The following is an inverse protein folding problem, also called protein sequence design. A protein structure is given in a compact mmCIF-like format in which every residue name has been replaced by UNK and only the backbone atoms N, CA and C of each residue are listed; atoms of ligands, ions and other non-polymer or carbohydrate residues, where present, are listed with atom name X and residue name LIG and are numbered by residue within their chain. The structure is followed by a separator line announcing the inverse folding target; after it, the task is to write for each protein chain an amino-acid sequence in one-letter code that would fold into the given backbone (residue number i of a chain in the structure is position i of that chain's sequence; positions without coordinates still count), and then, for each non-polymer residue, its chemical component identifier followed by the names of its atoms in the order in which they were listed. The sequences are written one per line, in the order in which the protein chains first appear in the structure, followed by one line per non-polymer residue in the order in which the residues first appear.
data_IF_583754399928
#
_entry.id   IF_583754399928
#
_cell.length_a   1.000
_cell.length_b   1.000
_cell.length_c   1.000
_cell.angle_alpha   90.00
_cell.angle_beta   90.00
_cell.angle_gamma   90.00
#
_symmetry.space_group_name_H-M   'P 1'
#
loop_
_entity.id
_entity.type
_entity.pdbx_description
1 polymer ?
#
# COMPACT_ATOMS: atom_id res chain seq x y z
N UNK A 1 1.14 19.75 14.63
CA UNK A 1 1.31 18.40 14.27
C UNK A 1 0.90 17.73 15.61
N UNK A 2 -0.29 16.78 15.54
CA UNK A 2 -0.66 16.18 16.53
C UNK A 2 -0.18 14.67 16.16
N UNK A 3 0.06 14.16 17.40
CA UNK A 3 0.40 12.96 17.76
C UNK A 3 -0.51 12.22 18.24
N UNK A 4 -1.00 10.96 18.07
CA UNK A 4 -1.62 9.90 18.58
C UNK A 4 -1.31 9.12 19.56
N UNK A 5 -1.37 8.65 20.44
CA UNK A 5 -0.68 7.02 20.58
C UNK A 5 -0.88 5.91 19.46
N UNK A 6 0.08 5.38 19.98
CA UNK A 6 0.69 4.19 19.00
C UNK A 6 -0.32 3.16 19.61
N UNK A 7 -1.58 2.88 18.07
CA UNK A 7 -2.75 2.13 18.66
C UNK A 7 -4.44 3.14 18.84
N UNK A 8 -4.01 3.65 18.68
CA UNK A 8 -5.43 4.85 19.22
C UNK A 8 -6.49 4.09 17.76
N UNK A 9 -7.76 3.41 18.49
CA UNK A 9 -8.51 2.99 17.93
C UNK A 9 -9.23 4.31 16.86
N UNK A 10 -9.78 5.06 17.76
CA UNK A 10 -10.64 6.21 17.28
C UNK A 10 -9.78 7.36 16.16
N UNK A 11 -8.66 7.31 16.10
CA UNK A 11 -8.07 7.88 15.16
C UNK A 11 -7.80 7.14 13.52
N UNK A 12 -7.91 5.65 14.11
CA UNK A 12 -7.85 4.55 12.97
C UNK A 12 -9.28 4.42 12.44
N UNK A 13 -9.89 4.66 13.27
CA UNK A 13 -11.84 4.50 12.92
C UNK A 13 -12.10 5.69 11.80
N UNK A 14 -11.45 6.81 12.56
CA UNK A 14 -12.03 8.76 11.99
C UNK A 14 -11.18 9.00 10.66
N UNK A 15 -9.74 8.47 10.54
CA UNK A 15 -8.75 8.18 9.06
C UNK A 15 -10.12 8.02 7.98
N UNK A 16 -9.84 9.15 7.42
CA UNK A 16 -10.14 8.17 5.68
C UNK A 16 -9.24 8.12 4.75
N UNK A 17 -8.02 7.87 4.82
CA UNK A 17 -6.92 7.35 4.81
C UNK A 17 -5.81 7.02 5.71
N UNK A 18 -5.11 5.90 5.80
CA UNK A 18 -4.56 5.21 6.32
C UNK A 18 -2.48 4.99 5.74
N UNK A 19 -1.58 5.70 6.35
CA UNK A 19 -0.47 5.20 5.33
C UNK A 19 0.22 4.94 6.42
N UNK A 20 0.67 3.36 5.97
CA UNK A 20 1.67 2.44 6.94
C UNK A 20 3.22 3.36 6.10
N UNK A 21 4.52 3.55 6.93
CA UNK A 21 5.27 3.75 6.93
C UNK A 21 6.27 3.31 7.30
N UNK A 22 5.74 2.49 8.46
CA UNK A 22 6.92 1.73 8.96
C UNK A 22 7.48 0.41 8.40
N UNK A 23 8.64 0.16 9.38
CA UNK A 23 9.50 -0.88 9.03
C UNK A 23 8.76 -2.29 8.78
N UNK A 24 9.10 -3.44 8.25
CA UNK A 24 8.29 -4.87 8.72
C UNK A 24 7.71 -4.62 10.21
N UNK A 25 6.42 -6.03 10.37
CA UNK A 25 6.54 -6.67 11.40
C UNK A 25 5.75 -4.82 12.23
N UNK A 26 6.12 -3.69 12.19
CA UNK A 26 5.68 -2.86 13.48
C UNK A 26 4.35 -2.84 13.39
N UNK A 27 3.21 -2.77 11.92
CA UNK A 27 2.18 -3.00 12.06
C UNK A 27 1.59 -4.07 12.62
N UNK A 28 2.42 -5.24 12.65
CA UNK A 28 1.38 -6.19 13.41
C UNK A 28 1.00 -6.39 14.77
N UNK A 29 1.28 -5.36 15.72
CA UNK A 29 0.21 -5.03 16.89
C UNK A 29 -0.75 -4.12 16.76
N UNK A 30 -1.02 -3.73 15.65
CA UNK A 30 -2.23 -3.05 15.20
C UNK A 30 -3.65 -3.95 14.25
N UNK A 31 -3.20 -5.01 13.56
CA UNK A 31 -4.13 -6.17 13.28
C UNK A 31 -5.32 -6.36 14.08
N UNK A 32 -5.24 -6.29 15.22
CA UNK A 32 -5.92 -6.85 16.09
C UNK A 32 -6.70 -5.73 16.71
N UNK A 33 -6.65 -4.52 16.74
CA UNK A 33 -7.78 -3.59 16.60
C UNK A 33 -7.98 -2.41 15.27
N UNK A 34 -7.82 -3.08 13.85
CA UNK A 34 -8.53 -2.87 12.75
C UNK A 34 -10.09 -2.78 13.18
N UNK A 35 -10.28 -1.88 12.23
CA UNK A 35 -11.87 -2.25 11.79
C UNK A 35 -12.43 -3.16 11.38
N UNK A 36 -13.66 -3.91 11.62
CA UNK A 36 -14.08 -4.96 11.13
C UNK A 36 -14.44 -4.49 9.85
N UNK A 37 -14.76 -3.34 9.81
CA UNK A 37 -15.39 -3.18 8.64
C UNK A 37 -14.80 -1.17 8.32
N UNK A 38 -13.67 -1.37 7.76
CA UNK A 38 -12.81 -0.14 7.34
C UNK A 38 -13.64 0.70 6.32
N UNK A 39 -13.54 2.19 6.61
CA UNK A 39 -14.58 2.99 5.42
C UNK A 39 -13.04 3.68 4.67
N UNK A 40 -12.16 3.63 5.44
CA UNK A 40 -11.19 3.83 4.52
C UNK A 40 -10.44 3.38 3.77
N UNK A 41 -9.13 4.15 3.02
CA UNK A 41 -7.70 3.41 2.44
C UNK A 41 -7.09 3.20 3.12
N UNK A 42 -6.09 1.89 3.47
CA UNK A 42 -5.21 1.51 3.59
C UNK A 42 -4.12 1.57 2.65
N UNK A 43 -2.64 2.60 2.96
CA UNK A 43 -2.32 2.26 1.88
C UNK A 43 -0.56 1.96 2.64
N UNK A 44 -0.13 0.74 2.14
CA UNK A 44 1.26 0.01 2.68
C UNK A 44 2.28 0.73 1.96
N UNK A 45 3.62 1.32 2.10
CA UNK A 45 4.75 1.54 1.40
C UNK A 45 5.65 0.43 1.49
N UNK A 46 5.36 -0.92 2.48
CA UNK A 46 6.14 -2.06 1.92
C UNK A 46 5.62 -2.78 0.58
N UNK A 47 6.64 -2.69 -0.11
CA UNK A 47 6.64 -4.06 -1.20
C UNK A 47 7.27 -5.13 -0.89
N UNK A 48 8.05 -5.67 0.45
CA UNK A 48 8.31 -6.89 1.04
C UNK A 48 8.47 -6.90 1.83
N UNK A 49 8.02 -7.84 2.61
CA UNK A 49 6.69 -9.29 2.12
C UNK A 49 5.83 -8.50 1.28
N UNK A 50 5.51 -9.12 0.40
CA UNK A 50 3.83 -8.67 -0.60
C UNK A 50 3.18 -10.17 -0.29
N UNK A 51 2.07 -10.03 -0.02
CA UNK A 51 1.06 -8.58 0.82
C UNK A 51 1.44 -9.05 1.84
N UNK A 52 1.37 -7.66 2.58
CA UNK A 52 1.34 -7.84 4.12
C UNK A 52 0.93 -8.17 5.25
N UNK A 53 0.90 -8.45 6.23
CA UNK A 53 -0.22 -9.07 7.13
C UNK A 53 -1.10 -7.86 7.52
N UNK A 54 -1.09 -6.65 7.29
CA UNK A 54 -1.79 -5.94 7.46
C UNK A 54 -2.84 -5.48 6.38
N UNK A 55 -2.22 -5.30 4.90
CA UNK A 55 -3.03 -5.50 4.03
C UNK A 55 -3.80 -6.76 3.77
N UNK A 56 -2.90 -7.72 4.13
CA UNK A 56 -4.19 -8.83 4.04
C UNK A 56 -4.90 -8.43 5.18
N UNK A 57 -4.86 -8.48 5.95
CA UNK A 57 -6.06 -7.78 7.34
C UNK A 57 -7.12 -7.08 6.68
N UNK A 58 -6.85 -5.62 6.34
CA UNK A 58 -7.38 -4.95 5.87
C UNK A 58 -8.16 -5.25 4.64
N UNK A 59 -8.09 -6.13 3.75
CA UNK A 59 -8.30 -6.49 2.41
C UNK A 59 -9.18 -7.69 3.12
N UNK A 60 -9.51 -8.62 3.74
CA UNK A 60 -10.48 -9.37 4.57
C UNK A 60 -11.35 -8.78 5.50
N UNK A 61 -11.36 -7.83 5.70
CA UNK A 61 -12.16 -6.80 6.36
C UNK A 61 -13.02 -6.03 5.29
N UNK A 62 -12.47 -6.44 4.19
CA UNK A 62 -13.67 -5.55 2.83
C UNK A 62 -12.74 -4.34 2.70
N UNK A 63 -11.79 -4.15 3.90
CA UNK A 63 -11.58 -2.37 3.15
C UNK A 63 -10.40 -2.41 1.55
N UNK A 64 -10.30 -1.15 1.01
CA UNK A 64 -9.61 -0.79 0.14
C UNK A 64 -8.30 -0.36 0.03
N UNK A 65 -7.61 -1.26 -0.60
CA UNK A 65 -6.12 -0.94 -0.28
C UNK A 65 -5.05 -0.75 -1.17
N UNK A 66 -3.78 0.18 -1.01
CA UNK A 66 -2.86 0.14 -1.88
C UNK A 66 -1.78 -0.79 -1.51
N UNK A 67 -1.16 -1.20 -2.32
CA UNK A 67 0.21 -1.83 -1.72
C UNK A 67 1.32 -1.05 -2.54
N UNK A 68 2.18 -1.76 -1.46
CA UNK A 68 3.52 -0.73 -2.06
C UNK A 68 4.23 -1.19 -3.23
N UNK A 69 3.56 -2.33 -3.78
CA UNK A 69 3.88 -2.44 -5.58
C UNK A 69 3.00 -1.60 -6.48
N UNK A 70 2.00 -0.75 -5.65
CA UNK A 70 1.68 0.23 -6.74
C UNK A 70 2.60 0.95 -6.32
N UNK A 71 3.01 1.77 -5.00
CA UNK A 71 3.92 2.71 -4.91
C UNK A 71 5.14 2.56 -6.38
N UNK A 72 6.03 1.79 -6.10
CA UNK A 72 7.03 0.94 -6.91
C UNK A 72 6.93 1.82 -8.23
N UNK A 73 6.04 0.91 -8.52
CA UNK A 73 4.90 1.17 -10.10
C UNK A 73 5.20 2.85 -10.92
N UNK A 74 4.34 3.93 -9.66
CA UNK A 74 4.32 4.79 -9.81
C UNK A 74 5.22 5.86 -10.03
N UNK A 75 6.24 5.29 -9.05
CA UNK A 75 7.50 5.94 -9.19
C UNK A 75 8.59 5.71 -10.06
N UNK A 76 8.64 4.20 -10.75
CA UNK A 76 8.91 3.69 -11.73
C UNK A 76 8.75 4.68 -13.02
N UNK A 77 7.64 5.25 -13.16
CA UNK A 77 6.99 5.73 -14.05
C UNK A 77 7.48 7.18 -14.22
N UNK A 78 7.83 7.79 -12.71
CA UNK A 78 8.23 8.90 -12.83
C UNK A 78 9.75 9.01 -13.22
N UNK A 79 10.37 8.13 -12.35
CA UNK A 79 11.79 7.82 -13.02
C UNK A 79 12.06 8.04 -14.09
N UNK A 80 11.45 7.24 -15.11
CA UNK A 80 11.41 7.27 -16.89
C UNK A 80 11.09 8.20 -16.96
N UNK A 81 10.19 9.16 -17.11
CA UNK A 81 9.53 10.21 -17.18
C UNK A 81 10.60 11.70 -17.32
N UNK A 82 11.81 11.35 -16.11
CA UNK A 82 12.49 12.45 -15.41
C UNK A 82 13.48 11.80 -16.41
N UNK A 83 14.54 10.15 -16.33
CA UNK A 83 15.36 10.28 -17.63
C UNK A 83 15.43 10.61 -18.74
N UNK A 84 14.34 9.89 -19.40
CA UNK A 84 13.91 10.21 -20.86
C UNK A 84 13.43 11.47 -21.17
N UNK A 85 13.30 12.55 -20.48
CA UNK A 85 12.55 13.73 -20.69
C UNK A 85 11.28 13.19 -21.34
N UNK A 86 10.40 12.36 -21.81
CA UNK A 86 9.16 11.75 -22.07
C UNK A 86 8.36 12.02 -21.70
N UNK A 87 6.94 12.04 -22.13
CA UNK A 87 5.57 12.15 -21.13
C UNK A 87 5.23 9.89 -21.41
N UNK A 88 5.05 9.82 -20.39
CA UNK A 88 4.13 8.60 -20.43
C UNK A 88 2.90 8.85 -20.26
N UNK A 89 2.12 7.66 -21.18
CA UNK A 89 0.67 7.29 -20.67
C UNK A 89 0.99 6.70 -19.00
N UNK A 90 0.55 7.25 -17.73
CA UNK A 90 0.61 6.62 -17.02
C UNK A 90 0.13 5.55 -16.75
N UNK A 91 -1.86 5.64 -16.76
CA UNK A 91 -2.43 4.68 -16.71
C UNK A 91 -2.44 3.63 -17.40
N UNK A 92 -2.08 3.64 -18.36
CA UNK A 92 -1.54 2.46 -19.55
C UNK A 92 -0.14 2.13 -19.22
N UNK A 93 0.28 2.92 -18.86
CA UNK A 93 1.94 1.90 -18.25
C UNK A 93 1.70 1.14 -16.91
N UNK A 94 1.02 2.13 -16.11
CA UNK A 94 1.10 1.49 -14.80
C UNK A 94 0.02 0.25 -14.95
N UNK A 95 -0.85 0.10 -15.49
CA UNK A 95 -1.41 -1.39 -15.82
C UNK A 95 -0.39 -2.79 -16.23
N UNK A 96 0.38 -2.19 -17.51
CA UNK A 96 1.64 -3.06 -17.88
C UNK A 96 2.40 -3.28 -16.73
N UNK A 97 3.01 -2.15 -16.15
CA UNK A 97 3.82 -3.31 -15.17
C UNK A 97 3.13 -3.71 -14.39
N UNK A 98 2.01 -3.61 -13.34
CA UNK A 98 1.52 -4.09 -12.65
C UNK A 98 1.43 -5.62 -12.95
N UNK A 99 0.96 -6.03 -14.29
CA UNK A 99 0.15 -7.19 -15.25
C UNK A 99 2.12 -8.12 -14.95
N UNK A 100 3.14 -7.15 -15.71
CA UNK A 100 4.90 -7.54 -15.24
C UNK A 100 4.52 -7.89 -14.22
N UNK A 101 4.80 -7.24 -12.95
CA UNK A 101 5.64 -7.64 -11.63
C UNK A 101 4.22 -8.71 -10.65
N UNK A 102 3.57 -8.72 -11.00
CA UNK A 102 2.40 -9.74 -10.84
C UNK A 102 2.91 -11.42 -11.43
N UNK A 103 3.21 -11.60 -12.74
CA UNK A 103 3.96 -12.26 -13.60
C UNK A 103 5.39 -12.80 -12.42
N UNK A 104 6.34 -12.28 -12.05
CA UNK A 104 6.93 -11.95 -11.57
C UNK A 104 7.31 -12.65 -10.00
N UNK A 105 6.31 -11.93 -9.58
CA UNK A 105 5.96 -12.19 -8.37
C UNK A 105 5.45 -14.18 -7.93
N UNK A 106 4.52 -14.45 -9.15
CA UNK A 106 3.95 -15.79 -9.20
C UNK A 106 5.04 -16.56 -9.44
N UNK A 107 6.00 -16.31 -9.93
CA UNK A 107 7.56 -16.99 -10.67
C UNK A 107 7.88 -17.53 -9.48
N UNK A 108 8.51 -16.39 -8.62
CA UNK A 108 9.77 -16.54 -7.60
C UNK A 108 9.18 -17.48 -6.29
N UNK A 109 7.73 -18.07 -6.81
CA UNK A 109 7.29 -18.85 -5.25
C UNK A 109 7.43 -20.09 -5.69
#
# INVERSE_FOLDING_TARGET
MEFVSWGDQESIHDAQLIISTTPEAATDSLIEIFPERPRSIFFDVLYKPWPTQALVRWRENSGYVIDGLDLLIHQAISQVEIFTEKQINRPEMAQLMRASALAELNSST
#
